data_IF_878284831831
#
_entry.id   IF_878284831831
#
_cell.length_a   1.000
_cell.length_b   1.000
_cell.length_c   1.000
_cell.angle_alpha   90.00
_cell.angle_beta   90.00
_cell.angle_gamma   90.00
#
_symmetry.space_group_name_H-M   'P 1'
#
loop_
_entity.id
_entity.type
_entity.pdbx_description
1 polymer ?
#
# COMPACT_ATOMS: atom_id res chain seq x y z
N UNK A 1 10.56 -27.21 -11.93
CA UNK A 1 9.63 -26.39 -12.26
C UNK A 1 11.06 -24.82 -12.12
N UNK A 2 11.24 -24.21 -12.95
CA UNK A 2 12.20 -22.94 -13.18
C UNK A 2 11.58 -22.04 -12.36
N UNK A 3 11.88 -21.49 -11.50
CA UNK A 3 11.22 -20.39 -10.94
C UNK A 3 10.96 -19.24 -11.83
N UNK A 4 9.87 -18.96 -12.28
CA UNK A 4 10.03 -17.70 -13.35
C UNK A 4 10.26 -16.29 -12.00
N UNK A 5 11.33 -15.91 -12.35
CA UNK A 5 12.24 -14.72 -11.63
C UNK A 5 11.45 -13.20 -11.89
N UNK A 6 11.23 -12.85 -11.00
CA UNK A 6 10.26 -11.18 -11.03
C UNK A 6 11.12 -10.47 -11.99
N UNK A 7 10.16 -9.31 -12.68
CA UNK A 7 10.65 -8.28 -13.59
C UNK A 7 10.65 -6.85 -13.26
N UNK A 8 9.28 -7.19 -12.27
CA UNK A 8 8.53 -5.53 -12.05
C UNK A 8 8.25 -5.77 -10.33
N UNK A 9 8.26 -4.53 -9.72
CA UNK A 9 7.78 -4.87 -8.68
C UNK A 9 6.60 -3.72 -9.04
N UNK A 10 5.45 -3.83 -7.95
CA UNK A 10 4.26 -2.79 -7.69
C UNK A 10 4.19 -2.62 -6.33
N UNK A 11 4.03 -1.55 -5.78
CA UNK A 11 3.99 -1.33 -4.52
C UNK A 11 2.62 -0.47 -3.92
N UNK A 12 2.03 -1.13 -2.99
CA UNK A 12 1.02 -0.20 -2.41
C UNK A 12 1.73 1.09 -1.73
N UNK A 13 0.76 2.04 -1.45
CA UNK A 13 1.34 2.89 -0.73
C UNK A 13 0.69 3.54 0.43
N UNK A 14 -0.52 3.24 0.98
CA UNK A 14 -1.36 3.65 2.45
C UNK A 14 -1.24 2.95 3.14
N UNK A 15 0.34 2.13 4.21
CA UNK A 15 0.10 1.14 5.43
C UNK A 15 1.30 0.61 5.01
N UNK A 16 1.95 0.43 3.13
CA UNK A 16 2.79 0.18 3.07
C UNK A 16 4.60 0.90 2.73
N UNK A 17 4.31 2.31 2.21
CA UNK A 17 4.92 2.77 1.78
C UNK A 17 5.46 4.10 3.28
N UNK A 18 3.52 4.66 3.25
CA UNK A 18 3.90 5.44 3.98
C UNK A 18 2.75 5.26 5.24
N UNK A 19 3.63 6.06 6.21
CA UNK A 19 1.98 5.98 7.81
C UNK A 19 1.40 7.05 7.33
N UNK A 20 -0.08 6.31 6.66
CA UNK A 20 -0.98 7.27 6.40
C UNK A 20 -1.87 7.16 7.53
N UNK A 21 -1.93 6.06 8.09
CA UNK A 21 -3.10 5.84 9.06
C UNK A 21 -3.19 6.54 10.17
N UNK A 22 -2.20 6.80 10.98
CA UNK A 22 -1.71 8.00 11.74
C UNK A 22 -2.42 8.96 11.29
N UNK A 23 -1.63 9.61 10.27
CA UNK A 23 -2.63 11.27 10.03
C UNK A 23 -4.07 10.85 9.81
N UNK A 24 -4.59 9.58 8.91
CA UNK A 24 -6.19 9.90 8.96
C UNK A 24 -6.85 9.83 10.24
N UNK A 25 -6.43 8.72 11.02
CA UNK A 25 -7.19 8.55 12.37
C UNK A 25 -7.54 9.63 12.99
N UNK A 26 -6.38 10.53 13.26
CA UNK A 26 -6.06 11.95 14.07
C UNK A 26 -7.88 13.03 13.92
N UNK A 27 -7.64 13.38 12.06
CA UNK A 27 -8.49 13.67 11.62
C UNK A 27 -10.08 13.36 11.37
N UNK A 28 -10.10 11.77 11.89
CA UNK A 28 -11.25 11.46 11.91
C UNK A 28 -11.60 11.04 13.15
N UNK A 29 -10.97 10.67 14.12
CA UNK A 29 -11.03 11.36 15.36
C UNK A 29 -11.71 12.28 15.56
N UNK A 30 -11.20 13.77 15.45
CA UNK A 30 -11.59 15.03 15.54
C UNK A 30 -13.09 15.24 14.97
N UNK A 31 -12.90 14.53 13.48
CA UNK A 31 -14.52 14.77 12.76
C UNK A 31 -15.19 14.38 13.58
N UNK A 32 -15.31 13.16 13.87
CA UNK A 32 -16.36 12.29 14.83
C UNK A 32 -16.73 12.89 16.30
N UNK A 33 -15.73 13.44 16.95
CA UNK A 33 -15.95 14.40 17.61
C UNK A 33 -16.88 15.77 17.85
N UNK A 34 -17.11 16.22 16.72
CA UNK A 34 -18.31 17.21 16.22
C UNK A 34 -19.51 16.73 16.02
N UNK A 35 -19.67 15.38 16.22
CA UNK A 35 -20.99 14.32 16.07
C UNK A 35 -21.52 14.21 17.47
N UNK A 36 -20.56 14.35 18.53
CA UNK A 36 -20.68 13.14 20.18
C UNK A 36 -19.84 11.98 20.07
N UNK A 37 -19.32 11.68 18.95
CA UNK A 37 -18.87 10.22 18.58
C UNK A 37 -17.25 10.02 18.39
N UNK A 38 -17.12 8.45 19.07
CA UNK A 38 -15.95 8.63 20.37
C UNK A 38 -15.05 7.82 19.08
N UNK A 39 -13.70 7.78 18.24
CA UNK A 39 -13.64 6.29 17.36
C UNK A 39 -13.32 4.86 18.08
N UNK A 40 -13.51 4.56 17.60
CA UNK A 40 -14.17 3.24 18.18
C UNK A 40 -12.63 1.92 17.04
N UNK A 41 -11.89 1.80 17.27
CA UNK A 41 -10.99 0.41 16.49
C UNK A 41 -11.88 -0.93 15.80
N UNK A 42 -12.92 -1.51 16.66
CA UNK A 42 -13.51 -2.46 16.51
C UNK A 42 -14.35 -2.15 15.45
N UNK A 43 -14.75 -0.85 15.03
CA UNK A 43 -15.82 -0.26 14.35
C UNK A 43 -14.99 -0.05 12.95
N UNK A 44 -13.31 0.32 13.00
CA UNK A 44 -12.76 0.24 12.33
C UNK A 44 -12.09 -0.88 11.57
N UNK A 45 -12.11 -2.10 12.15
CA UNK A 45 -11.87 -3.39 11.93
C UNK A 45 -12.40 -3.86 10.90
N UNK A 46 -11.32 -4.28 10.11
CA UNK A 46 -11.44 -4.68 8.20
C UNK A 46 -11.64 -3.46 7.11
N UNK A 47 -11.65 -2.17 7.74
CA UNK A 47 -11.68 -1.41 6.74
C UNK A 47 -10.25 -0.96 5.85
N UNK A 48 -9.02 -1.72 6.19
CA UNK A 48 -7.58 -1.19 5.71
C UNK A 48 -7.49 -1.52 4.49
N UNK A 49 -7.25 -0.19 3.49
CA UNK A 49 -7.14 -0.89 1.86
C UNK A 49 -8.43 -0.74 1.61
N UNK A 50 -9.47 -0.28 1.87
CA UNK A 50 -10.65 0.36 1.29
C UNK A 50 -10.46 1.28 0.50
N UNK A 51 -11.34 1.52 -0.44
CA UNK A 51 -11.33 2.91 -1.25
C UNK A 51 -12.21 3.62 -0.65
N UNK A 52 -12.08 4.57 -0.95
CA UNK A 52 -12.83 6.01 -0.66
C UNK A 52 -14.13 6.67 0.03
N UNK A 53 -15.05 5.71 -1.04
CA UNK A 53 -16.69 5.55 -1.22
C UNK A 53 -17.27 4.64 -0.11
N UNK A 54 -16.14 3.38 -0.43
CA UNK A 54 -16.66 2.15 0.62
C UNK A 54 -16.41 2.63 2.31
N UNK A 55 -15.42 3.25 2.28
CA UNK A 55 -15.14 3.61 3.60
C UNK A 55 -15.88 4.76 4.28
N UNK A 56 -16.49 5.85 3.53
CA UNK A 56 -17.34 6.42 4.09
C UNK A 56 -18.52 5.90 4.31
N UNK A 57 -19.17 4.94 3.22
CA UNK A 57 -20.36 3.92 3.46
C UNK A 57 -20.16 3.54 4.76
N UNK A 58 -19.00 3.01 5.15
CA UNK A 58 -18.87 2.27 6.51
C UNK A 58 -18.64 3.13 7.47
N UNK A 59 -18.17 4.21 7.61
CA UNK A 59 -17.99 5.28 8.41
C UNK A 59 -19.07 5.52 9.17
N UNK A 60 -19.78 6.45 7.76
CA UNK A 60 -21.32 6.91 7.90
C UNK A 60 -22.20 6.16 8.89
N UNK A 61 -22.29 4.22 8.58
CA UNK A 61 -22.95 3.65 9.17
C UNK A 61 -22.45 2.88 10.32
N UNK A 62 -21.25 2.90 11.01
CA UNK A 62 -20.55 2.72 11.83
C UNK A 62 -20.73 3.34 13.16
N UNK A 63 -21.03 5.03 12.59
CA UNK A 63 -21.03 6.05 14.12
C UNK A 63 -22.49 6.66 13.54
N UNK A 64 -22.97 6.18 12.84
CA UNK A 64 -24.67 6.61 12.83
C UNK A 64 -24.77 7.63 12.19
N UNK A 65 -23.83 8.41 11.50
CA UNK A 65 -23.59 10.21 11.29
C UNK A 65 -24.88 10.52 10.57
N UNK A 66 -25.25 12.11 10.71
CA UNK A 66 -26.27 12.57 9.79
C UNK A 66 -25.81 12.60 8.63
N UNK A 67 -24.77 12.33 7.90
CA UNK A 67 -24.47 12.45 6.82
C UNK A 67 -24.72 11.91 5.88
N UNK A 68 -24.98 11.82 4.21
CA UNK A 68 -24.82 11.16 3.39
C UNK A 68 -22.84 10.37 3.15
N UNK A 69 -22.45 9.51 2.66
CA UNK A 69 -21.46 9.05 2.29
C UNK A 69 -20.73 10.10 1.48
N UNK A 70 -21.54 10.68 1.06
CA UNK A 70 -20.82 11.64 -0.25
C UNK A 70 -20.30 13.52 0.40
N UNK A 71 -21.56 13.40 1.40
CA UNK A 71 -21.46 14.33 2.31
C UNK A 71 -20.40 14.52 2.88
N UNK A 72 -20.72 13.27 3.68
CA UNK A 72 -18.65 12.94 4.64
C UNK A 72 -17.53 13.10 3.85
N UNK A 73 -17.46 12.32 2.82
CA UNK A 73 -16.21 12.60 1.97
C UNK A 73 -16.03 13.92 1.57
N UNK A 74 -17.03 14.98 1.30
CA UNK A 74 -16.19 16.38 1.18
C UNK A 74 -16.07 17.39 2.14
N UNK A 75 -16.46 16.98 3.44
CA UNK A 75 -16.64 17.98 4.39
C UNK A 75 -15.09 17.29 5.22
N UNK A 76 -14.79 16.03 5.25
CA UNK A 76 -13.49 15.41 5.65
C UNK A 76 -12.52 15.56 4.57
N UNK A 77 -12.29 15.44 3.41
CA UNK A 77 -11.15 15.59 2.59
C UNK A 77 -10.13 16.44 2.24
N UNK A 78 -11.09 17.67 2.89
CA UNK A 78 -10.00 19.35 2.92
C UNK A 78 -9.06 19.01 4.39
N UNK A 79 -9.84 18.22 5.66
CA UNK A 79 -8.69 18.09 6.40
C UNK A 79 -7.84 16.75 6.50
N UNK A 80 -7.59 15.82 5.14
CA UNK A 80 -7.15 14.61 5.29
C UNK A 80 -5.66 15.76 4.45
N UNK A 81 -6.43 16.35 3.03
CA UNK A 81 -5.33 17.34 2.19
C UNK A 81 -4.30 17.76 3.39
N UNK A 82 -4.76 18.72 4.51
CA UNK A 82 -3.84 18.93 5.22
C UNK A 82 -2.60 18.11 5.92
N UNK A 83 -3.28 17.34 6.23
CA UNK A 83 -2.37 15.98 6.70
C UNK A 83 -1.38 15.21 6.12
N UNK A 84 -2.15 14.24 4.75
CA UNK A 84 -1.24 14.29 3.57
C UNK A 84 0.47 13.99 3.45
N UNK A 85 0.33 15.42 2.91
CA UNK A 85 2.15 15.58 3.34
C UNK A 85 3.27 15.54 4.36
N UNK A 86 2.32 15.31 5.92
CA UNK A 86 3.01 14.75 6.86
C UNK A 86 3.38 13.76 7.22
N UNK A 87 2.91 12.51 6.39
CA UNK A 87 2.59 11.25 6.00
C UNK A 87 4.24 10.52 6.01
N UNK A 88 4.80 9.90 6.95
CA UNK A 88 6.27 9.69 6.81
C UNK A 88 6.20 8.42 6.72
N UNK A 89 7.26 8.18 5.87
CA UNK A 89 7.69 6.68 4.95
C UNK A 89 7.78 5.76 6.30
N UNK A 90 7.49 4.61 5.65
CA UNK A 90 7.06 3.32 6.37
C UNK A 90 9.07 3.02 6.68
N UNK A 91 9.48 2.32 7.49
CA UNK A 91 10.60 1.84 7.89
C UNK A 91 11.03 0.78 6.76
N UNK A 92 12.35 1.03 6.03
CA UNK A 92 12.62 0.20 4.58
C UNK A 92 11.90 0.80 3.49
N UNK A 93 10.98 1.84 3.73
CA UNK A 93 10.57 2.28 1.63
C UNK A 93 11.07 2.91 1.23
N UNK A 94 11.80 4.09 2.13
CA UNK A 94 13.00 4.67 1.36
C UNK A 94 14.63 3.82 0.70
N UNK A 95 14.31 2.72 1.31
CA UNK A 95 15.26 2.20 0.96
C UNK A 95 15.48 1.23 -0.35
N UNK A 96 14.11 0.64 0.03
CA UNK A 96 13.81 -0.17 -0.99
C UNK A 96 13.11 0.73 -2.67
N UNK A 97 12.82 1.84 -2.41
CA UNK A 97 12.56 2.70 -3.50
C UNK A 97 14.24 3.04 -4.59
N UNK A 98 14.69 3.80 -3.73
CA UNK A 98 16.05 3.76 -4.38
C UNK A 98 17.24 2.99 -4.52
N UNK A 99 16.39 1.65 -4.01
CA UNK A 99 17.48 0.36 -4.55
C UNK A 99 16.97 -0.16 -5.65
N UNK A 100 15.72 -0.32 -5.69
CA UNK A 100 14.81 -0.48 -7.54
C UNK A 100 15.34 0.47 -8.37
N UNK A 101 15.51 1.86 -7.96
CA UNK A 101 15.74 2.75 -9.24
C UNK A 101 16.79 2.92 -9.39
N UNK A 102 18.07 2.30 -8.47
CA UNK A 102 19.70 2.25 -8.58
C UNK A 102 19.93 1.42 -9.43
N UNK A 103 18.92 -0.19 -9.32
CA UNK A 103 19.14 -1.14 -10.25
C UNK A 103 18.57 -1.13 -11.50
N UNK A 104 17.60 -0.30 -11.96
CA UNK A 104 17.38 -0.33 -13.19
C UNK A 104 16.04 -1.20 -12.89
N UNK A 105 15.58 -1.46 -12.40
CA UNK A 105 14.17 -2.44 -12.06
C UNK A 105 12.77 -1.50 -11.96
N UNK A 106 12.29 -2.01 -12.81
CA UNK A 106 10.91 -1.42 -13.39
C UNK A 106 9.93 -1.27 -12.03
N UNK A 107 9.37 -0.20 -11.23
CA UNK A 107 8.65 -0.14 -10.50
C UNK A 107 7.30 0.53 -10.55
N UNK A 108 6.03 -0.04 -9.94
CA UNK A 108 4.74 1.26 -10.09
C UNK A 108 4.37 1.49 -8.49
N UNK A 109 3.40 2.63 -8.53
CA UNK A 109 2.96 2.55 -7.04
C UNK A 109 1.43 2.48 -7.69
N UNK A 110 0.59 1.70 -6.92
CA UNK A 110 -0.99 1.10 -7.31
C UNK A 110 -1.68 1.26 -5.80
N UNK A 111 -2.50 2.17 -5.76
CA UNK A 111 -4.03 2.63 -4.43
C UNK A 111 -5.14 3.06 -4.49
N UNK A 112 -5.54 2.31 -3.94
CA UNK A 112 -7.31 3.12 -4.13
C UNK A 112 -7.50 4.16 -3.70
N UNK A 113 -6.26 4.87 -3.44
CA UNK A 113 -6.52 6.16 -3.53
C UNK A 113 -6.97 6.87 -4.52
N UNK A 114 -7.36 8.21 -4.88
CA UNK A 114 -7.56 8.77 -6.39
C UNK A 114 -5.89 9.37 -6.36
N UNK A 115 -5.67 9.47 -7.99
CA UNK A 115 -4.52 9.80 -8.35
C UNK A 115 -3.93 11.31 -7.69
N UNK A 116 -4.56 12.12 -7.18
CA UNK A 116 -4.45 13.49 -7.30
C UNK A 116 -3.90 13.07 -5.60
N UNK A 117 -4.50 12.70 -4.63
CA UNK A 117 -4.52 12.02 -3.29
C UNK A 117 -3.16 11.43 -3.21
N UNK A 118 -2.75 10.50 -4.05
CA UNK A 118 -1.12 9.90 -4.36
C UNK A 118 -0.15 10.91 -4.22
N UNK A 119 -0.25 11.82 -5.61
CA UNK A 119 0.64 12.94 -5.50
C UNK A 119 0.74 14.00 -4.40
N UNK A 120 -0.45 14.40 -3.53
CA UNK A 120 -0.34 14.54 -2.56
C UNK A 120 -0.03 14.60 -1.31
N UNK A 121 -0.04 13.04 -1.35
CA UNK A 121 0.87 12.39 -0.09
C UNK A 121 2.33 11.89 -0.78
N UNK A 122 2.43 12.17 -1.84
CA UNK A 122 4.32 11.21 -2.11
C UNK A 122 4.70 12.65 -2.45
N UNK A 123 4.66 13.81 -2.73
CA UNK A 123 5.15 15.07 -3.33
C UNK A 123 6.56 15.23 -2.01
N UNK A 124 6.09 15.72 -0.91
CA UNK A 124 7.19 15.64 0.24
C UNK A 124 8.24 14.95 0.25
N UNK A 125 8.72 13.59 -0.30
CA UNK A 125 9.16 12.77 -0.76
C UNK A 125 10.11 12.76 -2.05
N UNK A 126 11.59 13.24 -1.48
CA UNK A 126 12.44 13.29 -2.60
C UNK A 126 12.34 12.18 -3.23
N UNK A 127 12.21 12.37 -4.53
CA UNK A 127 12.51 11.42 -5.49
C UNK A 127 11.67 10.68 -6.05
N UNK A 128 10.56 10.39 -5.22
CA UNK A 128 9.41 9.13 -5.55
C UNK A 128 8.86 9.64 -6.47
N UNK A 129 8.21 10.55 -6.97
CA UNK A 129 7.72 10.87 -8.21
C UNK A 129 8.20 10.33 -9.11
N UNK A 130 9.35 11.10 -9.60
CA UNK A 130 10.39 10.58 -10.63
C UNK A 130 11.12 9.30 -11.09
N UNK A 131 10.89 8.64 -9.54
CA UNK A 131 11.79 6.72 -9.40
C UNK A 131 10.52 6.18 -9.88
N UNK A 132 9.27 6.51 -9.89
CA UNK A 132 8.14 4.95 -9.92
C UNK A 132 7.51 5.31 -11.88
N UNK A 133 8.05 4.23 -12.26
CA UNK A 133 7.58 4.09 -13.47
C UNK A 133 6.32 4.42 -13.82
N UNK A 134 5.26 3.87 -13.34
CA UNK A 134 4.33 4.06 -13.46
C UNK A 134 3.60 4.71 -11.90
N UNK A 135 2.42 5.34 -11.63
CA UNK A 135 1.51 5.74 -10.72
C UNK A 135 -0.07 5.71 -11.20
N UNK A 136 -0.67 4.48 -10.07
CA UNK A 136 -1.88 4.53 -9.94
C UNK A 136 -2.86 4.60 -9.18
N UNK A 137 -4.11 5.29 -9.34
CA UNK A 137 -4.94 5.70 -8.28
C UNK A 137 -6.55 5.32 -8.89
N UNK A 138 -7.25 4.53 -8.03
CA UNK A 138 -8.47 3.99 -8.71
C UNK A 138 -9.33 4.62 -10.07
N UNK A 139 -8.99 6.24 -10.08
CA UNK A 139 -9.65 6.56 -10.93
C UNK A 139 -9.17 6.30 -12.12
N UNK A 140 -8.22 5.98 -12.32
CA UNK A 140 -7.58 5.25 -14.00
C UNK A 140 -7.58 3.87 -14.19
N UNK A 141 -8.66 3.03 -13.26
CA UNK A 141 -8.99 1.79 -13.42
C UNK A 141 -10.53 1.80 -13.14
N UNK A 142 -11.12 0.26 -13.82
CA UNK A 142 -12.88 0.04 -13.59
C UNK A 142 -13.26 -0.45 -12.21
N UNK A 143 -12.43 -0.95 -11.66
CA UNK A 143 -12.45 -1.87 -10.22
C UNK A 143 -11.17 -1.39 -9.66
N UNK A 144 -11.61 -1.08 -8.20
CA UNK A 144 -10.30 -0.93 -7.06
C UNK A 144 -10.26 -2.12 -6.87
N UNK A 145 -8.94 -2.33 -5.53
CA UNK A 145 -8.79 -3.52 -4.97
C UNK A 145 -9.91 -3.95 -3.29
N UNK A 146 -10.69 -5.36 -3.99
CA UNK A 146 -9.55 -6.56 -4.29
C UNK A 146 -9.67 -6.77 -5.78
N UNK A 147 -10.58 -6.29 -6.51
CA UNK A 147 -10.41 -6.36 -8.35
C UNK A 147 -8.95 -6.53 -8.25
N UNK A 148 -8.61 -7.47 -9.41
CA UNK A 148 -7.20 -7.43 -10.14
C UNK A 148 -6.62 -5.85 -10.73
N UNK A 149 -7.78 -5.02 -11.25
CA UNK A 149 -7.60 -4.41 -12.21
C UNK A 149 -6.78 -3.02 -12.00
N UNK A 150 -6.26 -2.73 -10.93
CA UNK A 150 -5.59 -1.68 -10.87
C UNK A 150 -3.72 -2.46 -11.17
N UNK A 151 -3.41 -3.63 -10.61
CA UNK A 151 -2.46 -4.15 -10.42
C UNK A 151 -2.05 -4.73 -12.02
N UNK A 152 -2.79 -5.41 -12.78
CA UNK A 152 -2.99 -5.64 -14.35
C UNK A 152 -3.13 -4.11 -15.21
N UNK A 153 -3.43 -3.45 -14.74
CA UNK A 153 -3.35 -2.03 -15.40
C UNK A 153 -1.70 -1.47 -14.94
N UNK A 154 -1.09 -1.64 -13.98
CA UNK A 154 0.19 -1.11 -13.38
C UNK A 154 1.42 -2.27 -14.21
N UNK A 155 1.25 -3.60 -14.40
CA UNK A 155 2.02 -4.49 -15.30
C UNK A 155 2.04 -4.03 -16.70
N UNK A 156 0.77 -3.82 -17.47
CA UNK A 156 0.47 -3.28 -18.70
C UNK A 156 0.88 -2.03 -18.77
N UNK A 157 1.05 -1.11 -18.19
CA UNK A 157 1.95 0.32 -18.24
C UNK A 157 3.40 0.16 -18.45
N UNK A 158 4.29 -0.89 -17.59
CA UNK A 158 5.20 -1.22 -16.89
C UNK A 158 5.66 -2.06 -18.38
N UNK A 159 5.16 -2.43 -19.36
CA UNK A 159 4.98 -3.45 -20.33
C UNK A 159 5.48 -4.63 -19.83
N UNK A 160 5.34 -5.74 -18.36
CA UNK A 160 5.81 -6.65 -18.49
C UNK A 160 4.62 -7.51 -17.78
N UNK A 161 5.29 -8.66 -17.76
CA UNK A 161 3.48 -10.22 -17.71
C UNK A 161 3.07 -9.69 -16.11
N UNK A 162 2.48 -10.07 -16.06
CA UNK A 162 1.61 -9.98 -14.70
C UNK A 162 2.74 -10.98 -13.63
N UNK A 163 2.37 -12.21 -14.46
CA UNK A 163 3.05 -13.80 -13.94
C UNK A 163 4.35 -13.03 -13.39
N UNK A 164 5.20 -12.24 -13.51
CA UNK A 164 6.28 -11.55 -13.84
C UNK A 164 6.42 -10.66 -12.30
N UNK A 165 5.66 -9.82 -12.00
CA UNK A 165 5.27 -8.66 -11.09
C UNK A 165 5.40 -9.31 -9.31
N UNK A 166 5.97 -8.93 -9.04
CA UNK A 166 6.03 -8.69 -7.43
C UNK A 166 4.78 -7.54 -6.48
N UNK A 167 3.83 -7.63 -6.27
CA UNK A 167 3.29 -6.89 -5.55
C UNK A 167 3.98 -7.21 -3.78
N UNK A 168 3.78 -5.28 -3.19
CA UNK A 168 4.39 -5.28 -1.91
C UNK A 168 2.97 -4.81 -1.54
N UNK A 169 2.20 -5.21 -0.60
CA UNK A 169 0.83 -4.45 -0.02
C UNK A 169 0.46 -4.92 2.00
N UNK A 170 0.51 -4.13 2.67
CA UNK A 170 -0.34 -4.67 3.76
C UNK A 170 -1.76 -4.73 4.05
N UNK A 171 -2.65 -4.83 3.16
CA UNK A 171 -4.29 -5.18 3.39
C UNK A 171 -4.80 -6.09 2.65
N UNK A 172 -5.55 -6.91 3.21
CA UNK A 172 -6.02 -8.49 2.93
C UNK A 172 -6.81 -8.25 1.59
N UNK A 173 -7.28 -7.01 1.58
CA UNK A 173 -7.68 -6.37 0.10
C UNK A 173 -6.78 -6.28 -0.65
N UNK A 174 -6.05 -5.97 -0.97
CA UNK A 174 -4.97 -5.16 -1.89
C UNK A 174 -3.80 -7.20 -2.22
N UNK A 175 -3.62 -7.87 -0.97
CA UNK A 175 -3.49 -9.69 -1.16
C UNK A 175 -4.47 -10.17 -2.46
N UNK A 176 -5.73 -9.79 -2.30
CA UNK A 176 -6.70 -10.64 -2.80
C UNK A 176 -6.40 -9.79 -4.14
N UNK A 177 -6.14 -8.79 -4.31
CA UNK A 177 -6.37 -8.32 -5.74
C UNK A 177 -4.58 -8.91 -6.34
N UNK A 178 -3.57 -9.10 -5.68
CA UNK A 178 -2.31 -9.26 -6.09
C UNK A 178 -2.41 -10.58 -6.81
N UNK A 179 -3.28 -11.55 -5.77
CA UNK A 179 -3.43 -13.41 -6.10
C UNK A 179 -4.59 -13.60 -7.47
N UNK A 180 -5.72 -12.57 -7.46
CA UNK A 180 -6.61 -12.39 -8.77
C UNK A 180 -5.86 -12.06 -9.51
N UNK A 181 -4.78 -11.34 -9.90
CA UNK A 181 -4.15 -10.75 -11.00
C UNK A 181 -2.89 -11.79 -11.43
N UNK A 182 -2.94 -13.09 -11.06
CA UNK A 182 -2.25 -14.18 -10.59
C UNK A 182 -0.42 -13.46 -10.61
N UNK A 183 -0.01 -12.52 -9.34
CA UNK A 183 1.10 -11.85 -8.99
C UNK A 183 1.42 -12.59 -8.10
N UNK A 184 2.87 -12.66 -7.37
CA UNK A 184 3.34 -12.95 -6.66
C UNK A 184 2.91 -12.01 -5.55
N UNK A 185 2.82 -11.77 -4.36
CA UNK A 185 2.53 -10.49 -3.28
C UNK A 185 3.51 -10.96 -1.80
N UNK A 186 3.96 -10.09 -1.30
CA UNK A 186 5.08 -9.96 0.17
C UNK A 186 3.70 -8.98 0.71
N UNK A 187 3.44 -9.87 1.84
CA UNK A 187 2.56 -8.92 2.86
C UNK A 187 3.25 -8.15 3.91
N UNK A 188 2.77 -6.74 4.56
CA UNK A 188 3.65 -6.44 5.35
C UNK A 188 2.11 -5.95 6.24
N UNK A 189 1.65 -6.50 6.72
CA UNK A 189 0.52 -5.88 7.45
C UNK A 189 0.60 -5.32 8.73
N UNK A 190 -0.30 -4.53 9.47
CA UNK A 190 -0.22 -4.38 10.83
C UNK A 190 -0.11 -5.50 11.75
N UNK A 191 0.55 -5.61 12.72
CA UNK A 191 0.55 -7.29 13.83
C UNK A 191 -0.91 -7.33 13.94
N UNK A 192 -1.97 -6.92 14.15
CA UNK A 192 -3.40 -7.31 14.24
C UNK A 192 -3.52 -8.15 13.49
N UNK A 193 -3.66 -8.02 12.08
CA UNK A 193 -3.71 -8.78 10.49
C UNK A 193 -2.66 -9.78 10.29
N UNK A 194 -1.78 -9.70 10.72
CA UNK A 194 -1.24 -10.73 10.15
C UNK A 194 -1.15 -12.04 9.89
N UNK A 195 -2.52 -12.75 10.34
CA UNK A 195 -2.95 -14.12 10.16
C UNK A 195 -3.54 -14.11 9.59
N UNK A 196 -4.55 -12.73 8.86
CA UNK A 196 -5.35 -12.61 7.43
C UNK A 196 -4.56 -12.75 6.25
N UNK A 197 -3.43 -12.16 6.31
CA UNK A 197 -2.50 -12.53 5.03
C UNK A 197 -2.28 -13.33 4.55
N UNK A 198 -2.30 -14.32 5.22
CA UNK A 198 -1.91 -16.01 4.98
C UNK A 198 -1.73 -16.82 3.22
N UNK A 199 -2.57 -16.05 2.53
CA UNK A 199 -2.62 -16.23 1.23
C UNK A 199 -1.52 -15.66 0.84
N UNK A 200 -0.75 -14.88 1.17
CA UNK A 200 0.33 -14.38 0.63
C UNK A 200 1.57 -14.89 0.30
N UNK A 201 2.30 -15.18 -0.72
CA UNK A 201 3.72 -15.75 -0.97
C UNK A 201 4.75 -15.31 0.59
N UNK A 202 4.68 -14.68 0.85
CA UNK A 202 5.64 -13.96 1.91
C UNK A 202 5.07 -12.86 3.40
N UNK A 203 5.05 -13.10 4.37
CA UNK A 203 4.45 -12.04 5.11
C UNK A 203 5.69 -11.65 5.65
N UNK A 204 6.02 -10.17 5.99
CA UNK A 204 6.66 -9.94 6.47
C UNK A 204 6.27 -8.43 7.66
N UNK A 205 7.24 -8.24 8.96
CA UNK A 205 6.56 -7.43 9.90
C UNK A 205 7.68 -5.82 9.20
N UNK A 206 7.44 -5.90 8.47
CA UNK A 206 8.50 -4.50 7.78
C UNK A 206 9.01 -4.41 6.60
N UNK A 207 9.43 -3.56 5.93
CA UNK A 207 10.11 -3.52 4.33
C UNK A 207 11.46 -3.72 4.81
N UNK A 208 12.09 -3.19 5.95
CA UNK A 208 13.79 -3.65 6.82
C UNK A 208 13.64 -4.71 6.35
N UNK A 209 12.92 -6.41 6.55
CA UNK A 209 12.90 -7.64 6.65
C UNK A 209 13.02 -8.25 4.88
N UNK A 210 12.82 -7.26 3.90
CA UNK A 210 12.79 -7.58 2.02
C UNK A 210 13.74 -7.95 2.01
N UNK A 211 14.25 -8.87 1.56
CA UNK A 211 15.18 -9.90 0.16
C UNK A 211 15.34 -9.83 -0.38
N UNK A 212 15.29 -8.85 -1.93
CA UNK A 212 15.05 -8.89 -3.38
C UNK A 212 15.79 -10.12 -4.10
N UNK A 213 16.93 -10.74 -3.35
CA UNK A 213 17.18 -11.80 -3.60
C UNK A 213 16.52 -13.17 -4.10
N UNK A 214 15.50 -12.94 -2.96
CA UNK A 214 14.52 -14.18 -2.86
C UNK A 214 13.64 -14.45 -3.59
N UNK A 215 13.63 -13.47 -4.79
CA UNK A 215 12.20 -12.55 -5.85
C UNK A 215 13.13 -12.66 -6.87
N UNK A 216 14.68 -13.24 -7.03
CA UNK A 216 15.79 -12.79 -8.52
C UNK A 216 15.74 -11.28 -8.92
N UNK A 217 15.49 -10.52 -7.94
CA UNK A 217 16.06 -9.40 -8.32
C UNK A 217 17.25 -8.91 -7.34
N UNK A 218 18.03 -7.77 -7.88
CA UNK A 218 19.55 -7.72 -7.04
C UNK A 218 19.71 -7.65 -5.65
N UNK A 219 20.11 -8.21 -4.90
CA UNK A 219 20.27 -8.06 -3.37
C UNK A 219 21.03 -6.15 -3.10
N UNK A 220 20.28 -5.81 -1.93
CA UNK A 220 21.03 -4.94 -1.19
C UNK A 220 22.60 -4.96 -0.58
N UNK A 221 22.95 -3.55 -1.03
CA UNK A 221 24.57 -4.01 -0.71
C UNK A 221 24.62 -3.87 1.01
N UNK A 222 23.95 -3.24 1.85
CA UNK A 222 23.74 -3.71 3.10
C UNK A 222 24.03 -4.69 3.30
N UNK A 223 23.44 -5.63 2.69
CA UNK A 223 23.09 -7.23 3.14
C UNK A 223 24.35 -7.99 3.04
N UNK A 224 25.86 -7.49 2.86
CA UNK A 224 26.70 -8.35 2.49
C UNK A 224 27.28 -8.15 4.41
N UNK A 225 26.92 -7.92 5.16
CA UNK A 225 27.46 -8.57 6.54
C UNK A 225 26.65 -9.01 7.67
N UNK A 226 25.30 -9.67 7.21
CA UNK A 226 24.10 -10.49 7.49
C UNK A 226 24.55 -11.85 7.50
N UNK A 227 25.06 -12.37 6.66
CA UNK A 227 24.86 -13.56 6.10
C UNK A 227 25.45 -14.28 6.99
N UNK A 228 26.84 -13.96 7.71
CA UNK A 228 28.25 -14.59 8.51
C UNK A 228 27.40 -15.68 9.67
N UNK A 229 26.14 -15.06 10.10
CA UNK A 229 26.50 -16.08 11.79
C UNK A 229 24.63 -16.72 11.56
N UNK A 230 24.22 -16.99 10.47
CA UNK A 230 22.81 -17.79 10.48
C UNK A 230 23.26 -19.11 9.95
N UNK A 231 24.25 -19.69 9.50
CA UNK A 231 24.54 -20.89 8.86
C UNK A 231 25.46 -21.59 9.67
N UNK A 232 25.06 -22.00 10.95
CA UNK A 232 25.75 -23.27 11.89
C UNK A 232 25.12 -23.61 13.21
N UNK A 233 23.86 -23.98 13.32
CA UNK A 233 23.59 -24.67 14.45
C UNK A 233 22.30 -25.70 13.85
#
# INVERSE_FOLDING_TARGET
MHKLGVLAVILDLDGTLLNTEKATKDVLKEFLAKYGKVLDREKEDGMLGMAQKESAIAIVKNYDLPLTPDQFIKEITPFYIEKWPQARALPGANRLIRHLHKHGVPFALASNSLRDNIYAKITPHAGWKEYFSVILGIDQVKSGKPSPDIFLEAAKRMGVDAVRCLVIEDSLVGVRAAKAAGMKVVAVPPQSEANRASIADSVLHSLLEFQPELWGLPPFEDCTYISKVCFFL
#
